data_IF_997858539536
#
_entry.id   IF_997858539536
#
_cell.length_a   1.000
_cell.length_b   1.000
_cell.length_c   1.000
_cell.angle_alpha   90.00
_cell.angle_beta   90.00
_cell.angle_gamma   90.00
#
_symmetry.space_group_name_H-M   'P 1'
#
loop_
_entity.id
_entity.type
_entity.pdbx_description
1 polymer ?
#
# COMPACT_ATOMS: atom_id res chain seq x y z
N UNK A 1 0.27 -19.28 -9.69
CA UNK A 1 0.90 -17.67 -9.25
C UNK A 1 -0.65 -17.09 -9.23
N UNK A 2 -0.59 -15.92 -7.66
CA UNK A 2 -1.99 -14.81 -8.57
C UNK A 2 -1.19 -13.33 -8.71
N UNK A 3 -1.11 -12.12 -9.18
CA UNK A 3 -0.82 -11.18 -9.43
C UNK A 3 -1.72 -10.07 -8.64
N UNK A 4 -0.68 -9.13 -8.13
CA UNK A 4 -1.05 -8.30 -7.62
C UNK A 4 -0.16 -6.99 -7.90
N UNK A 5 -1.82 -6.03 -8.80
CA UNK A 5 -1.24 -4.82 -8.72
C UNK A 5 -0.84 -3.63 -7.86
N UNK A 6 -0.58 -2.63 -8.29
CA UNK A 6 -0.43 -1.41 -7.10
C UNK A 6 -0.97 -0.05 -7.75
N UNK A 7 -1.67 0.71 -7.27
CA UNK A 7 -2.16 1.72 -7.62
C UNK A 7 -2.57 3.21 -6.14
N UNK A 8 -2.43 3.99 -6.54
CA UNK A 8 -2.65 5.03 -5.70
C UNK A 8 -3.43 6.30 -6.50
N UNK A 9 -4.44 6.98 -5.79
CA UNK A 9 -4.62 7.72 -6.55
C UNK A 9 -4.15 9.76 -5.62
N UNK A 10 -3.48 9.66 -4.32
CA UNK A 10 -3.07 10.25 -3.62
C UNK A 10 -1.50 10.54 -3.17
N UNK A 11 -0.70 9.97 -3.45
CA UNK A 11 0.84 9.40 -3.47
C UNK A 11 1.14 9.98 -4.45
N UNK A 12 2.95 9.79 -4.48
CA UNK A 12 3.41 10.04 -5.71
C UNK A 12 4.26 8.39 -6.25
N UNK A 13 4.09 7.76 -5.22
CA UNK A 13 4.78 6.65 -5.43
C UNK A 13 4.37 5.85 -4.78
N UNK A 14 3.56 4.58 -5.43
CA UNK A 14 3.24 2.83 -4.66
C UNK A 14 4.57 2.11 -5.18
N UNK A 15 4.85 1.37 -4.77
CA UNK A 15 6.57 -0.36 -4.87
C UNK A 15 6.13 -0.98 -4.20
N UNK A 16 5.96 -2.24 -4.34
CA UNK A 16 6.19 -3.23 -3.75
C UNK A 16 7.63 -3.36 -2.94
N UNK A 17 7.31 -3.41 -1.55
CA UNK A 17 8.57 -3.56 -0.83
C UNK A 17 9.13 -4.84 -0.20
N UNK A 18 8.40 -5.70 0.62
CA UNK A 18 8.38 -6.72 1.18
C UNK A 18 7.17 -7.86 0.64
N UNK A 19 7.98 -9.52 0.25
CA UNK A 19 6.58 -10.01 0.53
C UNK A 19 7.17 -11.35 1.44
N UNK A 20 6.16 -11.38 2.61
CA UNK A 20 6.57 -12.28 3.75
C UNK A 20 8.02 -11.84 4.59
N UNK A 21 8.08 -10.61 4.61
CA UNK A 21 9.09 -10.10 5.48
C UNK A 21 10.33 -10.17 4.17
N UNK A 22 10.21 -10.64 3.14
CA UNK A 22 12.06 -10.31 2.05
C UNK A 22 11.16 -9.58 1.01
N UNK A 23 12.49 -8.36 1.04
CA UNK A 23 12.68 -7.96 -0.47
C UNK A 23 12.19 -8.31 -1.42
N UNK A 24 11.38 -7.44 -2.23
CA UNK A 24 10.69 -7.83 -3.38
C UNK A 24 11.91 -7.53 -4.72
N UNK A 25 12.20 -8.33 -5.16
CA UNK A 25 12.95 -8.54 -6.86
C UNK A 25 11.95 -7.05 -7.71
N UNK A 26 10.84 -7.03 -8.14
CA UNK A 26 10.10 -6.50 -8.76
C UNK A 26 9.32 -5.55 -7.89
N UNK A 27 9.46 -3.74 -7.83
CA UNK A 27 8.86 -3.45 -7.75
C UNK A 27 7.25 -2.61 -7.95
N UNK A 28 7.04 -3.27 -9.53
CA UNK A 28 5.72 -2.81 -9.70
C UNK A 28 4.54 -3.49 -9.19
N UNK A 29 4.93 -4.82 -9.42
CA UNK A 29 3.86 -6.15 -8.45
C UNK A 29 4.19 -6.56 -7.60
N UNK A 30 3.12 -7.81 -6.84
CA UNK A 30 3.94 -8.94 -6.77
C UNK A 30 2.91 -9.63 -7.46
N UNK A 31 3.93 -11.03 -7.12
CA UNK A 31 3.57 -12.49 -7.95
C UNK A 31 3.74 -13.25 -6.76
N UNK A 32 2.63 -13.72 -6.62
CA UNK A 32 2.52 -14.96 -5.06
C UNK A 32 1.58 -16.10 -5.59
N UNK A 33 2.25 -17.49 -4.61
CA UNK A 33 1.93 -18.29 -4.55
C UNK A 33 0.31 -18.68 -3.99
N UNK A 34 -0.45 -19.78 -4.28
CA UNK A 34 -1.98 -19.59 -3.68
C UNK A 34 -1.37 -19.78 -2.42
N UNK A 35 -2.85 -19.35 -1.63
CA UNK A 35 -2.64 -19.37 0.05
C UNK A 35 -2.40 -17.91 1.15
N UNK A 36 -1.62 -18.02 1.78
CA UNK A 36 -1.78 -16.95 2.71
C UNK A 36 0.03 -16.42 2.95
N UNK A 37 -0.27 -14.94 2.68
CA UNK A 37 0.92 -14.10 2.15
C UNK A 37 0.71 -12.93 2.57
N UNK A 38 1.77 -11.55 3.25
CA UNK A 38 1.74 -10.92 3.30
C UNK A 38 2.57 -10.10 2.38
N UNK A 39 1.88 -8.79 1.91
CA UNK A 39 2.36 -7.77 1.55
C UNK A 39 2.73 -6.33 1.88
N UNK A 40 4.28 -6.00 1.66
CA UNK A 40 4.04 -4.79 2.32
C UNK A 40 4.71 -3.83 0.79
N UNK A 41 4.22 -2.42 1.06
CA UNK A 41 4.85 -1.45 -0.31
C UNK A 41 5.29 -0.08 0.76
N UNK A 42 5.95 0.39 -0.28
CA UNK A 42 6.72 1.41 0.16
C UNK A 42 5.60 2.44 -0.85
N UNK A 43 4.99 3.55 0.22
CA UNK A 43 4.25 4.21 -0.10
C UNK A 43 4.59 5.93 -0.03
N UNK A 44 4.93 6.92 -0.88
CA UNK A 44 5.69 8.51 -0.98
C UNK A 44 4.47 9.08 -1.08
N UNK A 45 4.19 9.71 -0.75
CA UNK A 45 3.18 10.85 -0.65
C UNK A 45 3.80 12.76 -0.02
N UNK A 46 3.06 13.65 -0.46
CA UNK A 46 2.95 15.23 -0.28
C UNK A 46 2.37 15.46 1.04
N UNK A 47 2.24 15.81 2.31
CA UNK A 47 1.82 16.38 2.98
C UNK A 47 1.89 17.79 2.90
N UNK A 48 0.55 18.31 3.08
CA UNK A 48 0.63 20.03 3.23
C UNK A 48 0.68 19.68 4.93
N UNK A 49 1.40 20.49 6.06
CA UNK A 49 1.28 21.12 7.35
C UNK A 49 0.85 22.34 7.08
N UNK A 50 -0.57 22.24 7.44
CA UNK A 50 -1.55 23.98 7.36
C UNK A 50 -1.40 24.09 8.95
N UNK A 51 -0.60 24.63 9.65
CA UNK A 51 -0.47 25.71 10.69
C UNK A 51 -1.44 26.84 10.71
N UNK A 52 -2.15 27.15 11.28
CA UNK A 52 -2.48 28.89 11.51
C UNK A 52 -1.64 29.23 11.36
N UNK A 53 -1.13 30.42 10.61
CA UNK A 53 -0.26 30.96 10.41
C UNK A 53 1.07 31.36 9.67
N UNK A 54 1.04 29.65 9.20
CA UNK A 54 2.08 29.66 7.92
C UNK A 54 1.82 29.60 6.30
N UNK A 55 2.15 30.77 6.39
CA UNK A 55 2.08 31.37 4.99
C UNK A 55 3.23 30.37 4.12
N UNK A 56 3.45 29.14 3.91
CA UNK A 56 4.21 28.36 3.09
C UNK A 56 3.96 27.55 2.36
N UNK A 57 3.84 27.19 0.67
CA UNK A 57 3.82 26.38 0.06
C UNK A 57 4.94 25.23 0.07
N UNK A 58 5.33 24.82 1.17
CA UNK A 58 6.37 23.90 2.11
C UNK A 58 5.57 22.09 1.74
N UNK A 59 5.67 21.70 1.00
CA UNK A 59 5.23 19.92 1.08
C UNK A 59 5.96 19.31 1.83
N UNK A 60 5.62 18.44 2.87
CA UNK A 60 6.57 17.89 3.41
C UNK A 60 6.45 15.93 2.22
N UNK A 61 7.28 15.23 1.93
CA UNK A 61 7.42 14.35 1.42
C UNK A 61 7.54 13.22 2.85
N UNK A 62 6.78 12.45 2.75
CA UNK A 62 6.09 11.48 4.00
C UNK A 62 7.07 10.44 3.18
N UNK A 63 7.57 9.08 3.44
CA UNK A 63 7.52 8.07 3.07
C UNK A 63 6.73 6.89 4.20
N UNK A 64 5.80 5.98 3.69
CA UNK A 64 5.14 4.96 4.79
C UNK A 64 5.33 3.76 4.27
N UNK A 65 5.46 2.66 5.18
CA UNK A 65 5.30 1.23 4.62
C UNK A 65 4.13 0.84 4.88
N UNK A 66 3.27 0.26 4.28
CA UNK A 66 1.92 -0.31 4.51
C UNK A 66 1.82 -1.99 4.18
N UNK A 67 1.58 -2.54 5.50
CA UNK A 67 1.59 -4.03 5.08
C UNK A 67 0.09 -4.21 5.25
N UNK A 68 -0.59 -5.73 4.56
CA UNK A 68 -1.77 -6.21 4.03
C UNK A 68 -1.41 -7.61 4.15
N UNK A 69 -2.51 -8.42 5.10
CA UNK A 69 -2.31 -9.44 5.09
C UNK A 69 -3.70 -10.21 4.31
N UNK A 70 -3.40 -10.96 3.58
CA UNK A 70 -4.51 -12.08 2.98
C UNK A 70 -4.37 -13.49 2.96
N UNK A 71 -5.22 -14.32 3.54
CA UNK A 71 -4.73 -15.58 3.63
C UNK A 71 -5.29 -16.67 2.20
N UNK A 72 -6.20 -15.98 1.28
CA UNK A 72 -6.90 -17.04 0.50
C UNK A 72 -6.37 -16.66 -1.03
N UNK A 73 -5.15 -16.06 -1.69
CA UNK A 73 -4.72 -15.52 -2.67
C UNK A 73 -4.51 -17.23 -3.63
N UNK A 74 -5.42 -17.19 -5.14
CA UNK A 74 -5.48 -17.90 -5.13
C UNK A 74 -4.80 -18.17 -7.42
N UNK A 75 -4.50 -19.06 -7.31
CA UNK A 75 -4.04 -19.61 -8.30
C UNK A 75 -4.59 -18.50 -10.24
N UNK A 76 -4.11 -18.02 -10.92
CA UNK A 76 -4.70 -17.43 -11.86
C UNK A 76 -5.51 -16.04 -11.39
N UNK A 77 -5.45 -15.81 -10.27
CA UNK A 77 -6.48 -15.02 -10.16
C UNK A 77 -5.37 -13.53 -10.26
N UNK A 78 -6.56 -11.84 -10.39
CA UNK A 78 -5.95 -10.97 -9.93
C UNK A 78 -6.03 -9.98 -9.13
N UNK A 79 -5.46 -9.33 -8.20
CA UNK A 79 -5.45 -8.47 -7.23
C UNK A 79 -5.33 -6.66 -7.59
N UNK A 80 -6.26 -5.69 -6.85
CA UNK A 80 -5.36 -4.50 -6.90
C UNK A 80 -5.35 -4.31 -5.11
N UNK A 81 -4.07 -3.71 -5.19
CA UNK A 81 -3.81 -3.12 -3.93
C UNK A 81 -3.76 -1.59 -4.25
N UNK A 82 -4.34 -1.17 -3.53
CA UNK A 82 -4.77 0.24 -3.21
C UNK A 82 -4.34 1.11 -2.14
N UNK A 83 -3.22 2.20 -2.51
CA UNK A 83 -3.49 3.09 -0.79
C UNK A 83 -3.29 3.95 -1.36
N UNK A 84 -3.70 4.80 -0.31
CA UNK A 84 -4.24 6.70 -0.35
C UNK A 84 -3.68 7.35 0.88
N UNK A 85 -3.78 8.52 1.01
CA UNK A 85 -3.49 9.25 1.89
C UNK A 85 -4.69 10.56 1.98
N UNK A 86 -5.01 10.94 3.52
CA UNK A 86 -6.10 11.95 3.38
C UNK A 86 -5.34 12.48 5.03
N UNK A 87 -4.92 13.90 4.61
CA UNK A 87 -4.23 14.37 5.25
C UNK A 87 -3.01 13.50 5.93
N UNK A 88 -2.93 13.20 6.99
CA UNK A 88 -1.56 12.44 7.46
C UNK A 88 -1.95 10.91 7.62
N UNK A 89 -3.59 10.59 7.61
CA UNK A 89 -3.69 9.20 7.58
C UNK A 89 -3.30 8.60 6.51
N UNK A 90 -3.22 7.47 6.29
CA UNK A 90 -3.06 6.37 4.88
C UNK A 90 -3.67 5.00 5.15
N UNK A 91 -4.23 4.95 4.17
CA UNK A 91 -5.28 3.65 4.30
C UNK A 91 -4.96 2.45 3.25
N UNK A 92 -5.39 1.31 3.16
CA UNK A 92 -5.01 0.44 2.32
C UNK A 92 -6.10 -0.59 2.01
N UNK A 93 -6.51 -1.17 0.92
CA UNK A 93 -7.16 -2.04 0.41
C UNK A 93 -6.76 -2.94 -1.16
N UNK A 94 -7.06 -3.94 -0.41
CA UNK A 94 -7.18 -4.91 -0.98
C UNK A 94 -8.07 -5.62 -1.94
N UNK A 95 -8.40 -5.47 -3.11
CA UNK A 95 -9.59 -5.92 -3.89
C UNK A 95 -9.73 -6.63 -5.08
N UNK A 96 -10.41 -7.83 -5.11
CA UNK A 96 -10.28 -9.27 -5.63
C UNK A 96 -10.33 -8.53 -7.47
N UNK A 97 -10.81 -9.30 -8.64
CA UNK A 97 -11.47 -9.13 -9.04
C UNK A 97 -12.57 -8.40 -9.88
N UNK A 98 -13.72 -8.90 -9.15
CA UNK A 98 -14.75 -8.51 -8.84
C UNK A 98 -14.96 -6.96 -8.17
N UNK A 99 -14.02 -6.03 -7.39
CA UNK A 99 -13.43 -4.97 -6.71
C UNK A 99 -14.25 -5.32 -5.52
N UNK A 100 -14.31 -6.41 -5.29
CA UNK A 100 -14.55 -7.00 -3.30
C UNK A 100 -13.54 -6.60 -2.57
N UNK A 101 -14.01 -5.69 -1.55
CA UNK A 101 -12.50 -5.29 -0.36
C UNK A 101 -12.20 -6.88 0.30
N UNK A 102 -11.03 -7.68 0.30
CA UNK A 102 -11.11 -8.83 0.67
C UNK A 102 -10.18 -8.67 1.63
N UNK A 103 -8.89 -7.66 1.73
CA UNK A 103 -8.34 -7.26 3.03
C UNK A 103 -8.00 -5.96 2.97
N UNK A 104 -7.95 -5.40 3.99
CA UNK A 104 -7.06 -3.92 4.54
C UNK A 104 -5.89 -3.48 5.54
N UNK A 105 -5.11 -2.53 5.52
CA UNK A 105 -4.43 -2.53 6.13
C UNK A 105 -3.74 -3.24 8.02
N UNK A 106 -3.50 -3.85 8.45
CA UNK A 106 -3.26 -4.18 9.61
C UNK A 106 -3.56 -2.92 10.56
N UNK A 107 -4.26 -3.12 11.31
CA UNK A 107 -5.33 -2.59 12.33
C UNK A 107 -3.98 -1.58 13.11
N UNK A 108 -3.10 -2.67 13.84
CA UNK A 108 -1.93 -2.16 14.66
C UNK A 108 -0.46 -2.22 13.81
N UNK A 109 -0.06 -1.23 13.66
CA UNK A 109 1.56 -1.05 13.38
C UNK A 109 1.74 -1.79 11.79
N UNK A 110 0.66 -2.12 10.82
CA UNK A 110 0.43 -1.74 9.64
C UNK A 110 0.61 -1.07 8.58
N UNK A 111 0.85 0.44 9.31
CA UNK A 111 1.48 1.55 8.85
C UNK A 111 2.52 2.23 9.52
N UNK A 112 3.66 2.03 9.08
CA UNK A 112 5.02 2.71 9.54
C UNK A 112 5.35 4.07 8.81
N UNK A 113 5.39 5.35 9.26
CA UNK A 113 6.03 6.58 8.71
C UNK A 113 7.02 6.71 9.23
N UNK A 114 8.17 7.56 8.24
CA UNK A 114 9.29 8.26 8.73
C UNK A 114 9.44 9.30 8.23
#
# INVERSE_FOLDING_TARGET
MAWIDMRTLTGQLIMADKLDGKNTYDGRYFQVTPGSHELQVRYDYEYRSGGMGMIGDEYTEITCYVSVRYEHFAAGQRYMLEVRSLANSVDAWLYDEKRNVVAEEEQEGGVHCI
#
